data_IF_900129483053
#
_entry.id   IF_900129483053
#
_cell.length_a   1.000
_cell.length_b   1.000
_cell.length_c   1.000
_cell.angle_alpha   90.00
_cell.angle_beta   90.00
_cell.angle_gamma   90.00
#
_symmetry.space_group_name_H-M   'P 1'
#
loop_
_entity.id
_entity.type
_entity.pdbx_description
1 polymer ?
#
# COMPACT_ATOMS: atom_id res chain seq x y z
N UNK A 1 -2.89 -1.64 17.84
CA UNK A 1 -2.70 -1.77 16.80
C UNK A 1 -2.08 -0.15 16.00
N UNK A 2 -1.44 -0.11 15.00
CA UNK A 2 -1.00 0.85 14.02
C UNK A 2 -2.32 1.15 12.48
N UNK A 3 -2.38 2.80 13.05
CA UNK A 3 -3.40 2.82 12.15
C UNK A 3 -2.56 3.60 10.86
N UNK A 4 -2.47 3.03 9.73
CA UNK A 4 -1.79 3.09 8.59
C UNK A 4 -2.96 4.39 7.05
N UNK A 5 -2.39 5.30 7.30
CA UNK A 5 -3.10 5.70 6.50
C UNK A 5 -2.28 6.07 5.05
N UNK A 6 -3.14 5.74 3.69
CA UNK A 6 -2.67 5.62 2.62
C UNK A 6 -3.49 6.26 1.58
N UNK A 7 -2.45 6.79 0.29
CA UNK A 7 -3.26 7.06 -0.90
C UNK A 7 -2.36 5.85 -1.99
N UNK A 8 -3.71 5.14 -2.58
CA UNK A 8 -2.98 4.88 -3.85
C UNK A 8 -3.47 5.96 -5.11
N UNK A 9 -2.56 5.98 -6.09
CA UNK A 9 -2.58 6.94 -7.17
C UNK A 9 -2.42 6.25 -8.45
N UNK A 10 -3.09 6.71 -9.27
CA UNK A 10 -2.72 6.16 -10.79
C UNK A 10 -2.86 7.23 -11.63
N UNK A 11 -2.28 7.03 -12.52
CA UNK A 11 -1.79 8.56 -13.33
C UNK A 11 -1.50 7.41 -14.96
N UNK A 12 -2.61 7.87 -15.63
CA UNK A 12 -2.42 7.23 -17.07
C UNK A 12 -1.57 7.73 -17.67
N UNK A 13 -1.11 7.15 -18.95
CA UNK A 13 -0.34 8.22 -19.92
C UNK A 13 -0.42 7.65 -21.28
N UNK A 14 -0.71 8.08 -22.26
CA UNK A 14 -0.70 9.69 -22.14
C UNK A 14 -1.53 10.32 -20.71
N UNK A 15 -1.70 11.61 -20.45
CA UNK A 15 -2.32 11.60 -19.25
C UNK A 15 -3.98 12.47 -19.87
N UNK A 16 -4.96 10.87 -19.88
CA UNK A 16 -6.18 10.99 -20.75
C UNK A 16 -7.03 10.56 -19.40
N UNK A 17 -6.29 10.58 -17.98
CA UNK A 17 -7.04 9.95 -16.76
C UNK A 17 -6.35 9.98 -15.34
N UNK A 18 -6.83 10.45 -13.98
CA UNK A 18 -5.97 9.69 -12.95
C UNK A 18 -7.29 8.89 -12.18
N UNK A 19 -6.59 8.03 -10.77
CA UNK A 19 -7.07 7.60 -10.00
C UNK A 19 -6.43 7.83 -8.53
N UNK A 20 -7.75 8.23 -7.42
CA UNK A 20 -6.97 8.15 -6.19
C UNK A 20 -7.88 7.34 -4.92
N UNK A 21 -7.34 6.47 -4.46
CA UNK A 21 -8.33 5.64 -3.47
C UNK A 21 -7.54 6.06 -1.88
N UNK A 22 -8.23 6.74 -1.45
CA UNK A 22 -7.94 6.91 0.00
C UNK A 22 -8.03 6.23 0.86
N UNK A 23 -7.57 5.53 2.18
CA UNK A 23 -8.13 4.40 2.95
C UNK A 23 -7.35 4.18 3.80
N UNK A 24 -7.63 3.51 5.51
CA UNK A 24 -6.36 3.63 6.36
C UNK A 24 -6.37 2.00 6.29
N UNK A 25 -5.24 1.37 7.15
CA UNK A 25 -5.34 0.26 7.24
C UNK A 25 -4.47 -0.02 8.40
N UNK A 26 -5.58 -0.98 9.15
CA UNK A 26 -5.35 -1.15 10.86
C UNK A 26 -4.29 -2.79 11.22
N UNK A 27 -2.98 -1.92 11.00
CA UNK A 27 -1.82 -3.03 11.23
C UNK A 27 -1.62 -3.98 12.60
N UNK A 28 -1.79 -4.98 12.83
CA UNK A 28 -1.57 -5.99 13.89
C UNK A 28 0.32 -6.88 13.58
N UNK A 29 1.01 -5.83 14.57
CA UNK A 29 2.29 -6.58 14.63
C UNK A 29 2.02 -7.93 15.16
N UNK A 30 2.93 -8.92 15.24
CA UNK A 30 2.65 -10.56 15.76
C UNK A 30 2.78 -10.40 17.09
N UNK A 31 3.58 -9.83 17.66
CA UNK A 31 4.10 -9.28 19.07
C UNK A 31 3.87 -7.83 19.68
N UNK A 32 2.99 -7.79 20.74
CA UNK A 32 2.69 -6.55 21.11
C UNK A 32 3.49 -5.00 21.62
N UNK A 33 4.64 -6.10 21.99
CA UNK A 33 5.83 -4.78 22.38
C UNK A 33 6.33 -4.19 21.19
N UNK A 34 6.04 -4.94 20.09
CA UNK A 34 6.79 -3.67 18.70
C UNK A 34 5.62 -3.07 18.23
N UNK A 35 4.44 -2.85 19.13
CA UNK A 35 3.60 -1.44 18.31
C UNK A 35 4.20 0.04 18.71
N UNK A 36 4.97 0.30 20.41
CA UNK A 36 5.66 0.88 20.48
C UNK A 36 6.97 1.22 19.31
N UNK A 37 7.84 0.34 19.35
CA UNK A 37 8.70 0.22 18.58
C UNK A 37 8.72 0.87 17.18
N UNK A 38 7.59 0.75 16.65
CA UNK A 38 7.59 1.35 15.26
C UNK A 38 7.01 2.77 15.33
N UNK A 39 6.16 2.81 16.25
CA UNK A 39 5.41 3.96 16.60
C UNK A 39 6.66 5.09 17.15
N UNK A 40 7.76 5.06 17.86
CA UNK A 40 9.00 5.44 18.11
C UNK A 40 9.72 5.42 17.12
N UNK A 41 9.88 4.63 16.05
CA UNK A 41 11.18 4.28 14.96
C UNK A 41 9.94 5.60 13.95
N UNK A 42 8.86 5.44 13.94
CA UNK A 42 8.26 6.31 13.03
C UNK A 42 8.50 8.18 13.34
N UNK A 43 8.41 7.85 14.93
CA UNK A 43 8.10 9.71 15.46
C UNK A 43 9.66 9.97 15.36
N UNK A 44 10.96 9.12 15.55
CA UNK A 44 12.31 9.75 15.83
C UNK A 44 12.99 9.95 14.66
N UNK A 45 12.62 9.04 13.45
CA UNK A 45 13.11 8.67 12.23
C UNK A 45 12.05 8.61 10.58
N UNK A 46 10.78 9.03 10.81
CA UNK A 46 9.88 9.08 10.04
C UNK A 46 10.31 7.26 8.90
N UNK A 47 10.67 6.33 9.35
CA UNK A 47 10.77 5.33 8.79
C UNK A 47 9.91 4.13 9.23
N UNK A 48 9.43 3.36 7.98
CA UNK A 48 8.77 2.45 8.82
C UNK A 48 9.70 1.04 8.22
N UNK A 49 8.88 -0.29 8.79
CA UNK A 49 10.09 -1.47 8.77
C UNK A 49 9.89 -1.64 7.46
N UNK A 50 11.13 -2.64 6.96
CA UNK A 50 10.61 -2.97 5.01
C UNK A 50 9.83 -3.83 5.51
N UNK A 51 9.68 -4.85 6.61
CA UNK A 51 9.15 -6.08 6.60
C UNK A 51 7.52 -5.52 6.56
N UNK A 52 7.03 -4.78 7.77
CA UNK A 52 5.75 -3.66 7.94
C UNK A 52 5.33 -3.10 6.31
N UNK A 53 6.10 -2.57 6.00
CA UNK A 53 6.25 -1.84 4.76
C UNK A 53 5.46 -2.86 3.36
N UNK A 54 6.64 -4.13 3.33
CA UNK A 54 5.99 -4.93 2.18
C UNK A 54 4.77 -6.11 2.68
N UNK A 55 4.41 -5.94 3.95
CA UNK A 55 3.44 -6.67 4.36
C UNK A 55 1.62 -5.49 3.78
N UNK A 56 1.96 -3.91 4.14
CA UNK A 56 1.18 -3.53 4.07
C UNK A 56 0.71 -3.33 2.66
N UNK A 57 1.67 -2.76 1.91
CA UNK A 57 1.88 -2.08 0.19
C UNK A 57 1.29 -3.42 -0.58
N UNK A 58 1.50 -4.90 0.07
CA UNK A 58 1.18 -6.23 -0.88
C UNK A 58 -0.29 -6.25 -0.58
N UNK A 59 -1.04 -5.98 0.77
CA UNK A 59 -2.16 -6.09 1.80
C UNK A 59 -3.28 -4.52 0.91
N UNK A 60 -2.68 -4.01 0.62
CA UNK A 60 -3.66 -3.15 -0.21
C UNK A 60 -3.44 -2.97 -1.02
N UNK A 61 -2.70 -3.63 -2.17
CA UNK A 61 -3.00 -4.14 -3.72
C UNK A 61 -3.84 -4.91 -3.46
N UNK A 62 -3.74 -6.43 -2.70
CA UNK A 62 -4.38 -7.50 -3.51
C UNK A 62 -5.88 -6.91 -3.22
N UNK A 63 -6.29 -6.11 -1.89
CA UNK A 63 -7.53 -5.49 -1.83
C UNK A 63 -8.06 -4.60 -3.01
N UNK A 64 -7.31 -3.48 -3.07
CA UNK A 64 -8.00 -2.50 -4.29
C UNK A 64 -8.04 -2.56 -5.45
N UNK A 65 -7.33 -4.14 -5.87
CA UNK A 65 -6.97 -4.49 -7.29
C UNK A 65 -8.34 -4.70 -7.88
N UNK A 66 -9.01 -5.64 -7.14
CA UNK A 66 -10.24 -6.08 -7.75
C UNK A 66 -11.05 -4.70 -8.05
N UNK A 67 -11.17 -3.88 -7.31
CA UNK A 67 -12.09 -2.57 -7.16
C UNK A 67 -11.94 -1.97 -8.20
N UNK A 68 -10.46 -1.62 -8.28
CA UNK A 68 -9.90 -0.85 -9.70
C UNK A 68 -9.72 -1.68 -10.96
N UNK A 69 -9.87 -2.67 -11.61
CA UNK A 69 -10.25 -3.68 -12.13
C UNK A 69 -11.47 -2.67 -13.14
N UNK A 70 -12.47 -3.19 -11.89
CA UNK A 70 -13.79 -3.26 -12.19
C UNK A 70 -14.02 -1.38 -12.75
N UNK A 71 -13.52 -1.02 -11.65
CA UNK A 71 -13.90 0.78 -12.31
C UNK A 71 -13.36 0.84 -13.60
N UNK A 72 -12.04 0.53 -13.96
CA UNK A 72 -10.94 0.26 -15.39
C UNK A 72 -11.76 0.09 -16.43
N UNK A 73 -12.75 -0.56 -16.27
CA UNK A 73 -13.80 -1.69 -17.02
C UNK A 73 -14.91 -0.74 -17.55
N UNK A 74 -15.58 -0.23 -16.83
CA UNK A 74 -16.76 0.13 -16.43
C UNK A 74 -16.56 2.19 -17.19
N UNK A 75 -15.65 2.81 -16.85
CA UNK A 75 -14.78 3.76 -17.27
C UNK A 75 -14.01 3.47 -18.95
N UNK A 76 -13.62 2.42 -19.58
CA UNK A 76 -12.88 1.78 -20.79
C UNK A 76 -12.03 2.69 -20.63
N UNK A 77 -11.25 2.08 -19.38
CA UNK A 77 -10.50 2.69 -19.52
C UNK A 77 -8.92 1.46 -19.29
N UNK A 78 -8.11 1.40 -19.58
CA UNK A 78 -6.50 0.34 -19.74
C UNK A 78 -6.72 0.04 -18.25
N UNK A 79 -6.40 -1.15 -18.08
CA UNK A 79 -6.14 -1.91 -17.18
C UNK A 79 -4.42 -1.33 -16.39
N UNK A 80 -5.12 -1.60 -14.85
CA UNK A 80 -3.74 -0.83 -14.35
C UNK A 80 -2.83 -2.14 -13.93
N UNK A 81 -1.89 -2.36 -14.99
CA UNK A 81 -1.50 -3.48 -15.03
C UNK A 81 0.54 -2.86 -15.53
N UNK A 82 1.55 -3.39 -14.90
CA UNK A 82 1.51 -4.26 -13.51
C UNK A 82 1.11 -4.00 -12.30
N UNK A 83 0.98 -4.67 -11.49
CA UNK A 83 0.45 -4.35 -10.51
C UNK A 83 1.28 -4.37 -9.13
N UNK A 84 1.61 -3.30 -8.21
CA UNK A 84 3.08 -2.98 -7.70
C UNK A 84 2.82 -4.49 -6.27
N UNK A 85 4.37 -4.84 -6.40
CA UNK A 85 4.14 -6.13 -5.76
C UNK A 85 5.75 -5.86 -4.86
N UNK A 86 5.94 -6.11 -4.00
CA UNK A 86 7.15 -5.91 -2.60
C UNK A 86 7.27 -7.13 -2.35
N UNK A 87 8.68 -6.91 -2.60
CA UNK A 87 9.31 -8.47 -2.19
C UNK A 87 10.52 -8.09 -1.10
N UNK A 88 10.84 -8.53 -0.17
CA UNK A 88 12.25 -8.24 0.62
C UNK A 88 13.07 -8.75 0.13
N UNK A 89 14.10 -7.96 -0.64
CA UNK A 89 15.60 -9.16 -0.91
C UNK A 89 16.41 -9.41 0.18
N UNK A 90 16.46 -11.16 -0.09
CA UNK A 90 17.43 -12.05 1.46
C UNK A 90 18.68 -10.78 1.47
N UNK A 91 19.05 -11.03 2.58
CA UNK A 91 20.52 -9.84 2.65
C UNK A 91 21.42 -11.15 2.24
N UNK A 92 22.27 -10.95 1.05
CA UNK A 92 23.75 -11.52 1.01
C UNK A 92 24.99 -11.60 1.95
#
# INVERSE_FOLDING_TARGET
GIEVLFEYRINYRPEIASAVVKGMVFYLPPQKEQIDEVLDLWEKEKKVRPEMFAEIVNFITNEITPLLMVAAKDMKLPYHIPLPRVSLKPRE
#
